data_IF_083715390637
#
_entry.id   IF_083715390637
#
_cell.length_a   1.000
_cell.length_b   1.000
_cell.length_c   1.000
_cell.angle_alpha   90.00
_cell.angle_beta   90.00
_cell.angle_gamma   90.00
#
_symmetry.space_group_name_H-M   'P 1'
#
loop_
_entity.id
_entity.type
_entity.pdbx_description
1 polymer ?
#
# COMPACT_ATOMS: atom_id res chain seq x y z
N UNK A 1 -12.57 -17.33 8.23
CA UNK A 1 -13.48 -18.39 7.44
C UNK A 1 -13.95 -17.19 6.40
N UNK A 2 -14.07 -17.39 5.27
CA UNK A 2 -14.73 -16.63 4.19
C UNK A 2 -16.46 -16.35 4.65
N UNK A 3 -16.92 -17.51 4.42
CA UNK A 3 -18.62 -17.61 5.18
C UNK A 3 -18.69 -16.75 6.21
N UNK A 4 -18.07 -16.99 7.60
CA UNK A 4 -18.02 -15.43 8.24
C UNK A 4 -18.42 -14.35 8.30
N UNK A 5 -17.25 -13.72 7.50
CA UNK A 5 -16.72 -12.77 6.87
C UNK A 5 -18.14 -11.98 5.87
N UNK A 6 -18.66 -12.82 5.19
CA UNK A 6 -19.70 -13.24 4.18
C UNK A 6 -21.46 -12.70 4.70
N UNK A 7 -21.54 -13.22 6.01
CA UNK A 7 -22.31 -13.34 7.05
C UNK A 7 -22.55 -11.56 7.69
N UNK A 8 -21.12 -11.65 8.07
CA UNK A 8 -20.80 -10.28 8.86
C UNK A 8 -21.22 -9.05 8.24
N UNK A 9 -21.09 -9.36 6.71
CA UNK A 9 -21.40 -7.74 5.61
C UNK A 9 -22.63 -7.60 5.21
N UNK A 10 -23.17 -9.15 4.84
CA UNK A 10 -24.93 -9.27 4.59
C UNK A 10 -25.24 -8.53 6.12
N UNK A 11 -24.80 -9.06 7.03
CA UNK A 11 -25.31 -8.60 8.35
C UNK A 11 -25.29 -6.81 8.53
N UNK A 12 -24.35 -6.20 8.55
CA UNK A 12 -23.91 -5.02 8.13
C UNK A 12 -24.87 -4.31 7.22
N UNK A 13 -24.92 -4.77 5.84
CA UNK A 13 -25.65 -3.98 5.05
C UNK A 13 -27.00 -3.73 5.17
N UNK A 14 -27.74 -4.86 5.58
CA UNK A 14 -28.76 -4.63 6.11
C UNK A 14 -28.79 -4.05 7.20
N UNK A 15 -28.10 -3.88 8.39
CA UNK A 15 -28.24 -2.68 9.24
C UNK A 15 -28.67 -1.17 8.95
N UNK A 16 -27.11 -1.13 8.02
CA UNK A 16 -26.84 0.17 7.22
C UNK A 16 -27.88 0.68 6.32
N UNK A 17 -29.04 -0.31 5.55
CA UNK A 17 -30.28 0.17 4.92
C UNK A 17 -30.85 0.11 5.67
N UNK A 18 -31.29 -0.68 7.15
CA UNK A 18 -32.72 0.01 8.15
C UNK A 18 -32.17 1.07 8.54
N UNK A 19 -31.13 1.57 9.11
CA UNK A 19 -30.85 2.68 10.20
C UNK A 19 -31.18 4.12 8.66
N UNK A 20 -30.86 4.08 7.87
CA UNK A 20 -30.74 5.14 6.51
C UNK A 20 -32.61 5.02 6.47
N UNK A 21 -33.57 3.93 6.36
CA UNK A 21 -34.94 3.62 5.83
C UNK A 21 -35.40 4.49 7.17
N UNK A 22 -35.25 4.43 8.48
CA UNK A 22 -35.74 4.78 9.61
C UNK A 22 -35.37 6.22 9.84
N UNK A 23 -34.50 6.84 8.96
CA UNK A 23 -33.80 8.07 10.02
C UNK A 23 -33.90 8.79 8.44
N UNK A 24 -34.58 8.64 7.25
CA UNK A 24 -34.86 8.82 6.54
C UNK A 24 -35.27 11.10 6.50
N UNK A 25 -36.37 10.48 7.39
CA UNK A 25 -36.94 11.85 7.64
C UNK A 25 -36.64 12.79 8.71
N UNK A 26 -35.42 12.40 8.97
CA UNK A 26 -34.78 13.64 10.83
C UNK A 26 -33.59 13.99 9.66
N UNK A 27 -33.33 15.30 9.86
CA UNK A 27 -33.22 16.39 10.48
C UNK A 27 -32.09 16.98 11.25
N UNK A 28 -30.63 17.21 10.54
CA UNK A 28 -29.54 17.40 12.13
C UNK A 28 -29.29 18.81 11.56
N UNK A 29 -28.80 19.70 12.71
CA UNK A 29 -27.93 20.45 12.74
C UNK A 29 -26.49 20.57 12.83
N UNK A 30 -25.92 21.19 12.18
CA UNK A 30 -24.55 20.89 12.23
C UNK A 30 -23.50 22.34 12.01
N UNK A 31 -22.56 21.88 12.84
CA UNK A 31 -22.03 23.48 12.99
C UNK A 31 -20.60 22.51 12.87
N UNK A 32 -19.93 23.24 11.36
CA UNK A 32 -18.95 23.08 10.81
C UNK A 32 -17.80 24.55 10.71
N UNK A 33 -16.90 24.54 11.03
CA UNK A 33 -15.91 25.23 11.25
C UNK A 33 -16.56 27.02 11.99
N UNK A 34 -17.20 27.21 12.37
CA UNK A 34 -18.06 27.93 12.96
C UNK A 34 -19.40 28.11 12.20
N UNK A 35 -19.62 27.65 11.32
CA UNK A 35 -20.94 27.93 10.52
C UNK A 35 -21.74 27.13 10.85
N UNK A 36 -22.73 27.43 11.65
CA UNK A 36 -24.40 26.58 11.38
C UNK A 36 -25.03 26.31 10.19
N UNK A 37 -25.33 25.08 9.98
CA UNK A 37 -26.10 24.65 9.30
C UNK A 37 -27.24 23.94 9.87
N UNK A 38 -28.68 24.66 9.69
CA UNK A 38 -30.15 24.07 9.86
C UNK A 38 -30.42 22.83 9.00
N UNK A 39 -31.45 22.10 9.84
CA UNK A 39 -32.02 21.58 8.71
C UNK A 39 -31.38 20.52 7.83
N UNK A 40 -30.42 20.13 7.64
CA UNK A 40 -29.45 19.20 6.92
C UNK A 40 -30.03 17.92 7.14
N UNK A 41 -30.52 17.16 5.94
CA UNK A 41 -30.78 15.88 6.44
C UNK A 41 -29.51 15.00 6.59
N UNK A 42 -30.13 14.18 7.56
CA UNK A 42 -29.05 12.88 7.93
C UNK A 42 -28.74 12.17 6.93
N UNK A 43 -28.72 12.00 5.90
CA UNK A 43 -28.79 11.33 4.57
C UNK A 43 -27.60 11.83 3.95
N UNK A 44 -27.63 12.78 3.71
CA UNK A 44 -26.84 14.07 3.22
C UNK A 44 -25.09 13.61 4.20
N UNK A 45 -25.38 14.52 5.51
CA UNK A 45 -24.32 13.77 6.20
C UNK A 45 -23.55 12.58 6.38
N UNK A 46 -24.23 11.85 6.25
CA UNK A 46 -24.06 10.32 6.00
C UNK A 46 -23.09 9.65 4.92
N UNK A 47 -23.67 10.45 3.68
CA UNK A 47 -23.05 10.37 2.53
C UNK A 47 -21.94 10.88 2.07
N UNK A 48 -21.96 11.90 2.63
CA UNK A 48 -20.84 13.32 2.26
C UNK A 48 -19.71 11.98 3.25
N UNK A 49 -20.05 12.48 4.79
CA UNK A 49 -18.58 11.60 5.53
C UNK A 49 -18.49 10.40 5.05
N UNK A 50 -19.16 9.33 4.85
CA UNK A 50 -18.75 8.05 4.03
C UNK A 50 -17.67 8.06 2.70
N UNK A 51 -18.29 9.45 2.13
CA UNK A 51 -17.59 9.51 0.79
C UNK A 51 -16.32 10.20 0.95
N UNK A 52 -15.73 10.89 1.79
CA UNK A 52 -15.00 12.06 2.41
C UNK A 52 -13.74 10.21 3.18
N UNK A 53 -14.28 9.54 3.99
CA UNK A 53 -13.89 8.04 4.40
C UNK A 53 -13.15 7.84 3.33
N UNK A 54 -13.80 7.51 2.56
CA UNK A 54 -13.42 6.97 1.37
C UNK A 54 -12.49 7.01 0.60
N UNK A 55 -13.10 7.81 -0.19
CA UNK A 55 -11.77 9.05 -0.74
C UNK A 55 -10.00 9.06 -0.32
N UNK A 56 -10.25 9.28 1.45
CA UNK A 56 -9.29 9.52 1.81
C UNK A 56 -8.49 7.98 1.87
N UNK A 57 -9.48 6.60 1.81
CA UNK A 57 -8.90 5.37 2.31
C UNK A 57 -8.03 5.00 0.83
N UNK A 58 -8.82 5.38 -0.59
CA UNK A 58 -8.46 5.32 -1.68
C UNK A 58 -7.55 6.14 -1.86
N UNK A 59 -6.80 6.93 -1.72
CA UNK A 59 -5.73 7.99 -1.69
C UNK A 59 -4.54 7.13 -0.98
N UNK A 60 -5.16 6.61 0.31
CA UNK A 60 -4.07 6.21 0.85
C UNK A 60 -3.74 4.58 0.38
N UNK A 61 -4.12 3.81 -0.22
CA UNK A 61 -3.91 2.56 -0.45
C UNK A 61 -3.10 2.95 -1.88
N UNK A 62 -3.66 3.89 -2.90
CA UNK A 62 -3.15 4.51 -4.12
C UNK A 62 -1.34 4.48 -3.35
N UNK A 63 -1.37 5.44 -2.41
CA UNK A 63 0.12 5.18 -2.05
C UNK A 63 0.86 4.37 -1.51
N UNK A 64 0.26 3.52 -0.71
CA UNK A 64 0.51 2.26 -0.37
C UNK A 64 1.31 1.20 -1.40
N UNK A 65 0.28 1.11 -2.14
CA UNK A 65 0.48 0.29 -3.65
C UNK A 65 1.62 0.40 -4.54
N UNK A 66 1.83 1.94 -4.69
CA UNK A 66 3.09 2.35 -5.10
C UNK A 66 4.63 2.12 -4.19
N UNK A 67 4.18 2.70 -3.43
CA UNK A 67 5.36 2.49 -2.49
C UNK A 67 5.70 0.72 -2.44
N UNK A 68 5.04 -0.20 -2.29
CA UNK A 68 4.83 -1.85 -2.28
C UNK A 68 5.71 -2.21 -3.67
N UNK A 69 5.61 -1.74 -4.68
CA UNK A 69 5.83 -1.78 -6.32
C UNK A 69 7.22 -1.09 -5.96
N UNK A 70 7.20 -0.10 -5.63
CA UNK A 70 8.78 0.11 -5.60
C UNK A 70 9.85 -0.90 -4.83
N UNK A 71 9.18 -1.59 -3.84
CA UNK A 71 10.06 -1.65 -2.86
C UNK A 71 10.40 -3.41 -3.68
N UNK A 72 9.33 -4.13 -4.60
CA UNK A 72 9.89 -5.28 -4.94
C UNK A 72 10.31 -4.76 -5.86
N UNK A 73 10.74 -3.75 -6.46
CA UNK A 73 11.54 -3.55 -7.80
C UNK A 73 13.06 -3.22 -7.45
N UNK A 74 13.16 -2.82 -6.73
CA UNK A 74 14.47 -2.35 -5.59
C UNK A 74 15.24 -3.99 -4.62
N UNK A 75 14.00 -4.57 -4.26
CA UNK A 75 14.28 -6.05 -3.48
C UNK A 75 14.77 -7.16 -5.18
N UNK A 76 14.19 -6.63 -5.71
CA UNK A 76 14.47 -7.87 -7.01
C UNK A 76 15.74 -7.53 -7.68
N UNK A 77 15.94 -6.07 -8.03
CA UNK A 77 17.27 -5.82 -8.09
C UNK A 77 18.34 -5.86 -7.39
N UNK A 78 18.32 -6.27 -5.98
CA UNK A 78 19.35 -6.54 -4.96
C UNK A 78 19.89 -7.87 -4.94
N UNK A 79 18.53 -8.67 -5.05
CA UNK A 79 19.14 -9.83 -5.22
C UNK A 79 19.67 -10.34 -6.75
N UNK A 80 19.04 -10.05 -7.70
CA UNK A 80 19.99 -9.98 -8.91
C UNK A 80 21.27 -9.60 -9.42
N UNK A 81 21.30 -8.21 -8.60
CA UNK A 81 23.12 -8.31 -8.44
C UNK A 81 24.18 -8.57 -7.36
N UNK A 82 23.25 -9.52 -6.14
CA UNK A 82 24.11 -10.61 -5.49
C UNK A 82 24.02 -11.50 -6.17
N UNK A 83 23.43 -12.63 -6.49
CA UNK A 83 23.39 -13.48 -7.35
C UNK A 83 24.71 -13.28 -8.82
N UNK A 84 24.65 -11.88 -8.68
CA UNK A 84 25.33 -12.01 -9.64
C UNK A 84 27.15 -12.08 -9.05
N UNK A 85 27.33 -11.21 -7.91
CA UNK A 85 28.15 -11.30 -7.29
C UNK A 85 28.93 -12.45 -6.72
N UNK A 86 27.69 -13.44 -6.32
CA UNK A 86 28.29 -14.60 -6.23
C UNK A 86 28.45 -16.10 -7.72
N UNK A 87 27.80 -15.18 -8.36
CA UNK A 87 28.40 -16.16 -10.40
C UNK A 87 29.82 -15.72 -10.18
N UNK A 88 30.32 -14.19 -10.15
CA UNK A 88 31.65 -14.04 -10.16
C UNK A 88 32.27 -14.74 -9.47
N UNK A 89 32.20 -14.69 -8.35
CA UNK A 89 33.02 -14.88 -6.91
C UNK A 89 33.18 -16.56 -7.23
N UNK A 90 32.39 -17.44 -7.94
CA UNK A 90 32.20 -19.15 -8.50
C UNK A 90 32.90 -18.78 -9.64
N UNK A 91 33.41 -17.68 -10.10
CA UNK A 91 33.99 -18.22 -11.75
C UNK A 91 35.85 -17.11 -11.51
N UNK A 92 35.59 -16.62 -10.63
CA UNK A 92 36.97 -16.92 -10.35
C UNK A 92 38.17 -18.00 -10.33
N UNK A 93 38.93 -17.90 -11.14
CA UNK A 93 40.03 -19.20 -11.24
C UNK A 93 40.75 -18.93 -10.01
N UNK A 94 40.13 -20.70 -9.13
CA UNK A 94 41.26 -20.85 -8.03
C UNK A 94 42.36 -21.33 -8.89
N UNK A 95 43.20 -20.66 -8.73
CA UNK A 95 45.22 -21.07 -9.01
C UNK A 95 45.25 -22.23 -7.84
N UNK A 96 45.66 -23.29 -8.18
CA UNK A 96 45.73 -24.21 -7.52
C UNK A 96 47.13 -24.19 -5.42
N UNK A 97 47.77 -22.90 -6.14
CA UNK A 97 48.50 -22.41 -4.88
C UNK A 97 47.90 -21.49 -4.29
N UNK A 98 46.80 -21.40 -3.77
CA UNK A 98 46.35 -20.70 -2.58
C UNK A 98 46.23 -19.27 -2.44
N UNK A 99 46.25 -18.81 -3.77
CA UNK A 99 47.31 -17.22 -3.52
C UNK A 99 46.13 -16.45 -4.66
N UNK A 100 45.33 -15.63 -4.00
CA UNK A 100 44.39 -15.02 -5.23
C UNK A 100 45.22 -13.85 -6.14
N UNK A 101 45.75 -14.10 -7.27
CA UNK A 101 45.73 -13.57 -8.07
C UNK A 101 45.37 -12.00 -8.82
N UNK A 102 46.20 -10.70 -8.29
CA UNK A 102 45.90 -9.41 -8.28
C UNK A 102 46.33 -9.34 -9.73
N UNK A 103 45.10 -9.40 -11.07
CA UNK A 103 45.93 -8.60 -12.22
C UNK A 103 46.57 -7.27 -12.47
N UNK A 104 48.20 -7.22 -11.91
CA UNK A 104 48.61 -6.29 -12.10
C UNK A 104 49.16 -5.95 -13.63
N UNK A 105 48.46 -4.94 -13.94
CA UNK A 105 48.37 -3.94 -15.60
C UNK A 105 49.80 -3.89 -15.56
N UNK A 106 50.71 -4.89 -16.54
CA UNK A 106 52.18 -4.72 -16.49
C UNK A 106 51.73 -4.28 -17.58
N UNK A 107 52.09 -2.37 -17.70
CA UNK A 107 52.17 -1.47 -19.10
C UNK A 107 52.36 -0.41 -18.59
N UNK A 108 53.37 -0.11 -17.68
CA UNK A 108 53.77 1.18 -17.16
C UNK A 108 54.90 1.45 -16.94
N UNK A 109 56.13 0.48 -17.88
CA UNK A 109 57.58 0.63 -17.91
C UNK A 109 57.86 0.46 -19.65
N UNK A 110 57.58 1.06 -20.96
CA UNK A 110 58.69 1.57 -21.73
C UNK A 110 58.50 2.75 -22.09
#
# INVERSE_FOLDING_TARGET
>A
MWIVKGLFFLALLFSLVYFFVTNSGQSVDINLFGKSYLGVSMYWVVVVSFMLGFGTALVLALIREVRLQRDMARLRKLTRDKDRELADLRTLPLREDGTAALVVKEGDLE
#
